data_IF_562793975592
#
_entry.id   IF_562793975592
#
_cell.length_a   1.000
_cell.length_b   1.000
_cell.length_c   1.000
_cell.angle_alpha   90.00
_cell.angle_beta   90.00
_cell.angle_gamma   90.00
#
_symmetry.space_group_name_H-M   'P 1'
#
loop_
_entity.id
_entity.type
_entity.pdbx_description
1 polymer ?
#
# COMPACT_ATOMS: atom_id res chain seq x y z
N UNK A 1 -6.40 28.37 -24.49
CA UNK A 1 -6.88 26.66 -24.03
C UNK A 1 -7.23 27.04 -22.80
N UNK A 2 -8.06 25.73 -22.65
CA UNK A 2 -8.55 25.68 -21.65
C UNK A 2 -8.71 23.89 -20.61
N UNK A 3 -7.89 23.89 -19.38
CA UNK A 3 -7.13 22.67 -19.13
C UNK A 3 -8.11 22.04 -17.67
N UNK A 4 -8.66 20.96 -17.80
CA UNK A 4 -9.45 20.66 -16.16
C UNK A 4 -8.64 19.36 -15.96
N UNK A 5 -8.61 19.50 -14.89
CA UNK A 5 -7.90 18.61 -13.53
C UNK A 5 -6.21 18.48 -14.25
N UNK A 6 -6.19 19.55 -14.41
CA UNK A 6 -4.23 19.75 -14.71
C UNK A 6 -3.05 18.39 -14.12
N UNK A 7 -2.33 18.03 -14.93
CA UNK A 7 -1.88 17.45 -13.96
C UNK A 7 -2.36 16.00 -13.39
N UNK A 8 -3.62 15.25 -13.42
CA UNK A 8 -4.07 13.81 -13.13
C UNK A 8 -4.35 13.04 -14.91
N UNK A 9 -4.58 12.02 -13.89
CA UNK A 9 -5.30 11.03 -14.88
C UNK A 9 -6.33 11.63 -16.45
N UNK A 10 -6.91 12.35 -15.09
CA UNK A 10 -8.62 12.81 -16.16
C UNK A 10 -8.53 14.08 -16.58
N UNK A 11 -6.94 14.53 -16.78
CA UNK A 11 -6.66 15.53 -17.27
C UNK A 11 -7.59 15.66 -19.02
N UNK A 12 -8.47 16.67 -19.21
CA UNK A 12 -8.90 16.97 -19.87
C UNK A 12 -9.02 18.64 -20.31
N UNK A 13 -8.70 18.44 -21.68
CA UNK A 13 -8.18 20.26 -22.57
C UNK A 13 -9.13 19.75 -23.91
N UNK A 14 -8.90 21.74 -24.27
CA UNK A 14 -9.08 21.82 -25.27
C UNK A 14 -8.41 23.47 -26.08
N UNK A 15 -7.96 23.33 -26.91
CA UNK A 15 -7.67 24.81 -27.74
C UNK A 15 -8.80 25.32 -29.10
N UNK A 16 -8.52 26.40 -28.74
CA UNK A 16 -9.18 27.50 -29.67
C UNK A 16 -8.95 29.00 -29.47
N UNK A 17 -9.48 29.56 -30.31
CA UNK A 17 -9.10 31.06 -30.34
C UNK A 17 -10.24 32.25 -29.39
N UNK A 18 -9.54 32.87 -28.72
CA UNK A 18 -10.60 34.18 -27.81
C UNK A 18 -12.15 33.74 -28.57
N UNK A 19 -12.02 34.30 -29.82
CA UNK A 19 -13.46 34.25 -30.55
C UNK A 19 -14.21 32.54 -29.72
N UNK A 20 -13.65 31.35 -30.44
CA UNK A 20 -14.18 29.90 -30.20
C UNK A 20 -14.30 29.42 -29.15
N UNK A 21 -13.34 29.88 -28.25
CA UNK A 21 -13.18 28.69 -26.69
C UNK A 21 -14.60 28.36 -26.54
N UNK A 22 -15.03 29.61 -26.00
CA UNK A 22 -16.29 29.30 -25.14
C UNK A 22 -17.50 28.25 -25.56
N UNK A 23 -17.48 27.85 -27.23
CA UNK A 23 -18.35 27.08 -27.76
C UNK A 23 -17.49 25.47 -27.92
N UNK A 24 -16.23 25.59 -27.89
CA UNK A 24 -15.30 24.45 -27.56
C UNK A 24 -15.29 24.12 -26.33
N UNK A 25 -15.23 25.00 -25.31
CA UNK A 25 -15.62 24.28 -23.69
C UNK A 25 -16.63 23.64 -23.70
N UNK A 26 -17.29 24.51 -24.34
CA UNK A 26 -19.21 24.03 -24.32
C UNK A 26 -19.61 22.32 -24.91
N UNK A 27 -18.57 22.38 -25.97
CA UNK A 27 -19.07 21.14 -27.17
C UNK A 27 -18.18 19.63 -26.01
N UNK A 28 -17.29 20.43 -25.26
CA UNK A 28 -16.45 19.22 -24.43
C UNK A 28 -16.89 19.02 -23.26
N UNK A 29 -17.99 19.69 -22.76
CA UNK A 29 -18.35 19.33 -21.69
C UNK A 29 -17.61 19.53 -20.34
N UNK A 30 -16.60 20.49 -20.60
CA UNK A 30 -15.33 20.91 -19.71
C UNK A 30 -15.89 21.83 -18.43
N UNK A 31 -16.04 21.40 -17.64
CA UNK A 31 -16.73 21.96 -16.12
C UNK A 31 -15.40 22.34 -14.94
N UNK A 32 -15.64 23.31 -14.21
CA UNK A 32 -15.40 23.79 -13.27
C UNK A 32 -14.67 22.08 -11.97
N UNK A 33 -13.56 22.25 -11.61
CA UNK A 33 -12.39 23.38 -11.81
C UNK A 33 -11.82 22.83 -12.70
N UNK A 34 -11.75 24.22 -13.76
CA UNK A 34 -10.48 24.33 -15.29
C UNK A 34 -9.62 25.59 -14.69
N UNK A 35 -8.33 25.48 -15.62
CA UNK A 35 -7.66 26.47 -15.44
C UNK A 35 -7.72 27.04 -16.93
N UNK A 36 -7.20 28.62 -17.32
CA UNK A 36 -7.62 29.13 -19.06
C UNK A 36 -6.24 29.64 -18.95
N UNK A 37 -5.34 29.17 -20.17
CA UNK A 37 -4.12 29.78 -20.45
C UNK A 37 -4.28 30.87 -22.02
N UNK A 38 -3.95 31.63 -21.68
CA UNK A 38 -4.33 32.52 -23.11
C UNK A 38 -3.37 32.99 -23.53
N UNK A 39 -2.85 33.44 -24.80
CA UNK A 39 -1.53 33.46 -25.40
C UNK A 39 -0.67 32.85 -26.21
N UNK A 40 0.37 33.18 -26.78
CA UNK A 40 1.01 32.53 -27.50
C UNK A 40 2.01 31.21 -26.85
N UNK A 41 2.02 31.22 -25.87
CA UNK A 41 2.51 29.66 -25.01
C UNK A 41 1.32 28.67 -25.47
N UNK A 42 -0.01 28.71 -25.68
CA UNK A 42 -1.07 27.64 -25.88
C UNK A 42 -0.37 27.09 -26.99
N UNK A 43 0.43 27.83 -27.90
CA UNK A 43 0.98 27.24 -29.56
C UNK A 43 2.00 25.94 -28.87
N UNK A 44 2.69 26.29 -27.80
CA UNK A 44 3.41 25.63 -27.04
C UNK A 44 2.87 23.77 -26.86
N UNK A 45 1.70 23.92 -27.02
CA UNK A 45 0.76 22.60 -26.34
C UNK A 45 1.11 21.55 -27.47
N UNK A 46 1.40 21.56 -28.76
CA UNK A 46 1.93 20.73 -29.05
C UNK A 46 3.10 19.86 -29.04
N UNK A 47 4.06 20.67 -28.66
CA UNK A 47 5.06 20.45 -27.94
C UNK A 47 5.02 20.08 -26.45
N UNK A 48 4.32 20.57 -26.01
CA UNK A 48 4.33 19.70 -24.48
C UNK A 48 2.75 18.99 -24.21
N UNK A 49 2.07 18.65 -24.82
CA UNK A 49 1.03 17.54 -24.73
C UNK A 49 1.94 15.84 -24.66
N UNK A 50 2.18 15.78 -24.03
CA UNK A 50 3.05 14.57 -23.46
C UNK A 50 2.12 13.64 -22.12
N UNK A 51 1.58 14.81 -21.38
CA UNK A 51 1.15 13.62 -20.25
C UNK A 51 -0.26 13.07 -21.03
N UNK A 52 -1.19 13.59 -22.11
CA UNK A 52 -2.08 13.28 -22.31
C UNK A 52 -1.74 11.97 -23.59
N UNK A 53 -0.50 12.04 -23.82
CA UNK A 53 -0.05 10.61 -24.57
C UNK A 53 0.80 9.62 -24.24
N UNK A 54 0.98 9.35 -23.15
CA UNK A 54 1.19 8.19 -21.99
C UNK A 54 0.74 7.07 -21.99
N UNK A 55 1.10 6.03 -22.05
CA UNK A 55 0.74 4.76 -22.50
C UNK A 55 -0.30 4.55 -21.92
N UNK A 56 -0.46 5.13 -20.44
CA UNK A 56 -1.66 4.23 -19.67
C UNK A 56 -2.19 5.05 -19.45
N UNK A 57 -2.40 6.74 -20.24
CA UNK A 57 -3.27 7.91 -19.27
C UNK A 57 -4.95 7.18 -19.77
N UNK A 58 -5.72 7.82 -18.86
CA UNK A 58 -6.57 7.58 -18.35
C UNK A 58 -7.22 6.14 -18.11
N UNK A 59 -6.02 5.20 -17.79
CA UNK A 59 -6.32 3.56 -17.53
C UNK A 59 -6.66 3.57 -15.95
N UNK A 60 -7.76 3.00 -15.47
CA UNK A 60 -8.14 2.81 -14.46
C UNK A 60 -7.29 1.43 -13.67
N UNK A 61 -6.68 1.49 -12.81
CA UNK A 61 -5.86 0.28 -12.51
C UNK A 61 -5.77 0.06 -10.93
N UNK A 62 -6.38 -0.63 -10.20
CA UNK A 62 -6.78 -1.58 -9.09
C UNK A 62 -5.02 -1.91 -8.82
N UNK A 63 -5.09 -1.72 -7.72
CA UNK A 63 -3.72 -2.29 -7.16
C UNK A 63 -3.68 -3.19 -6.08
N UNK A 64 -3.28 -4.20 -5.87
CA UNK A 64 -3.97 -5.08 -4.93
C UNK A 64 -3.14 -5.41 -3.74
N UNK A 65 -2.33 -4.70 -3.04
CA UNK A 65 -0.89 -4.25 -2.03
C UNK A 65 -0.92 -3.87 -0.74
N UNK A 66 -0.16 -4.40 0.22
CA UNK A 66 0.21 -3.55 1.39
C UNK A 66 0.42 -2.37 1.10
N UNK A 67 0.11 -1.25 2.28
CA UNK A 67 0.65 0.30 1.64
C UNK A 67 1.78 0.49 1.64
N UNK A 68 2.72 -0.29 2.26
CA UNK A 68 4.36 0.03 2.51
C UNK A 68 5.01 -0.15 0.90
N UNK A 69 4.12 -1.35 0.48
CA UNK A 69 4.26 -1.96 -0.58
C UNK A 69 3.57 -1.63 -2.49
N UNK A 70 2.55 -0.92 -2.01
CA UNK A 70 1.99 -0.18 -3.33
C UNK A 70 2.38 0.81 -3.57
N UNK A 71 3.44 1.82 -2.89
CA UNK A 71 4.23 2.95 -3.17
C UNK A 71 4.91 3.29 -4.62
N UNK A 72 5.58 1.85 -4.62
CA UNK A 72 6.50 1.91 -5.71
C UNK A 72 5.82 1.55 -7.09
N UNK A 73 5.04 0.82 -7.08
CA UNK A 73 3.90 0.32 -8.21
C UNK A 73 2.85 1.27 -8.24
N UNK A 74 2.76 1.71 -7.68
CA UNK A 74 1.44 2.98 -7.95
C UNK A 74 2.42 4.33 -8.55
N UNK A 75 3.54 4.44 -8.03
CA UNK A 75 4.43 5.69 -8.81
C UNK A 75 5.00 5.57 -9.86
N UNK A 76 5.20 4.16 -10.19
CA UNK A 76 5.53 3.75 -11.93
C UNK A 76 3.99 3.99 -12.43
N UNK A 77 3.22 3.09 -12.30
CA UNK A 77 2.10 3.66 -13.00
C UNK A 77 1.47 4.65 -13.70
N UNK A 78 1.07 5.35 -12.52
CA UNK A 78 1.29 7.09 -12.82
C UNK A 78 1.92 8.12 -13.31
N UNK A 79 3.37 7.35 -12.95
CA UNK A 79 4.28 7.95 -14.26
C UNK A 79 4.53 7.53 -15.58
N UNK A 80 3.61 6.52 -15.80
CA UNK A 80 2.86 5.97 -17.40
C UNK A 80 1.28 6.45 -17.20
N UNK A 81 0.64 7.66 -16.61
CA UNK A 81 -0.68 8.26 -17.00
C UNK A 81 -1.69 7.63 -16.03
N UNK A 82 -1.40 6.25 -15.73
CA UNK A 82 -2.98 5.37 -14.96
C UNK A 82 -3.32 6.53 -14.07
N UNK A 83 -4.59 6.41 -13.66
CA UNK A 83 -5.00 6.44 -12.72
C UNK A 83 -5.29 5.06 -11.64
N UNK A 84 -4.73 5.53 -10.23
CA UNK A 84 -4.05 3.99 -9.27
C UNK A 84 -5.77 3.91 -8.53
N UNK A 85 -6.31 3.22 -8.29
CA UNK A 85 -7.26 2.37 -7.24
C UNK A 85 -6.00 1.48 -6.22
N UNK A 86 -5.89 1.64 -5.30
CA UNK A 86 -5.46 1.36 -4.61
C UNK A 86 -6.35 0.26 -3.41
N UNK A 87 -6.49 -0.91 -3.98
CA UNK A 87 -7.60 -1.84 -3.02
C UNK A 87 -6.73 -2.83 -1.78
N UNK A 88 -6.08 -1.83 -0.52
CA UNK A 88 -5.46 -2.77 0.40
C UNK A 88 -6.39 -3.90 1.03
N UNK A 89 -5.87 -4.75 1.11
CA UNK A 89 -6.22 -6.14 1.42
C UNK A 89 -6.10 -6.68 3.02
N UNK A 90 -5.62 -5.34 3.60
CA UNK A 90 -5.15 -5.75 5.13
C UNK A 90 -5.25 -3.63 5.85
N UNK A 91 -6.61 -3.54 6.31
CA UNK A 91 -6.59 -2.33 6.90
C UNK A 91 -5.81 -2.09 8.00
N UNK A 92 -4.97 -1.39 8.58
CA UNK A 92 -4.85 -1.63 9.90
C UNK A 92 -5.06 -0.07 10.54
N UNK A 93 -5.56 -0.47 11.62
CA UNK A 93 -6.03 0.39 12.42
C UNK A 93 -5.46 0.64 13.97
N UNK A 94 -5.79 1.63 14.74
CA UNK A 94 -5.78 1.47 16.29
C UNK A 94 -6.68 0.41 16.97
N UNK A 95 -5.85 -0.13 18.17
CA UNK A 95 -6.84 -1.35 18.48
C UNK A 95 -7.77 -0.04 19.24
N UNK A 96 -8.77 -0.72 19.53
CA UNK A 96 -10.01 0.25 20.37
C UNK A 96 -9.66 -0.31 21.68
N UNK A 97 -8.90 -0.89 22.30
CA UNK A 97 -8.34 -0.47 23.86
C UNK A 97 -6.67 -0.47 24.38
N UNK A 98 -6.31 0.48 24.51
CA UNK A 98 -5.33 0.71 24.91
C UNK A 98 -4.62 0.44 26.03
N UNK A 99 -5.72 -0.01 27.05
CA UNK A 99 -5.40 -0.48 28.59
C UNK A 99 -4.33 -0.88 28.79
N UNK A 100 -3.74 -1.86 28.20
CA UNK A 100 -2.26 -2.14 28.62
C UNK A 100 -1.05 -1.82 28.55
N UNK A 101 -1.49 -1.32 27.25
CA UNK A 101 -0.15 -0.53 26.59
C UNK A 101 -0.26 0.75 27.21
N UNK A 102 -1.11 1.41 27.69
CA UNK A 102 -0.94 2.70 28.25
C UNK A 102 -0.32 2.26 30.04
N UNK A 103 -0.63 1.24 30.64
CA UNK A 103 -0.46 0.62 31.56
C UNK A 103 1.46 0.18 31.87
N UNK A 104 1.00 -0.45 30.66
CA UNK A 104 2.66 -0.58 30.70
C UNK A 104 3.78 0.68 30.05
N UNK A 105 3.21 1.68 29.53
CA UNK A 105 4.09 2.82 29.07
C UNK A 105 4.51 3.66 30.59
N UNK A 106 3.38 3.47 31.37
CA UNK A 106 3.39 4.48 32.43
C UNK A 106 4.59 3.99 33.43
N UNK A 107 4.78 2.81 33.21
CA UNK A 107 6.25 2.42 33.93
C UNK A 107 7.24 1.73 33.33
N UNK A 108 7.28 2.26 31.48
CA UNK A 108 8.78 2.06 30.86
C UNK A 108 9.64 1.46 31.37
N UNK A 109 9.91 2.27 32.13
CA UNK A 109 10.97 2.60 32.95
C UNK A 109 11.61 1.06 34.08
N UNK A 110 10.66 0.47 34.32
CA UNK A 110 10.88 -0.72 34.66
C UNK A 110 11.73 -1.62 33.72
N UNK A 111 11.37 -1.75 32.69
CA UNK A 111 12.08 -2.55 31.17
C UNK A 111 13.43 -2.64 31.08
N UNK A 112 13.72 -3.62 30.96
CA UNK A 112 15.15 -3.38 30.60
C UNK A 112 14.81 -3.56 29.06
N UNK A 113 13.92 -3.93 28.38
CA UNK A 113 13.64 -4.58 26.80
C UNK A 113 12.69 -3.71 26.56
N UNK A 114 12.64 -2.89 25.04
CA UNK A 114 11.30 -2.53 24.04
C UNK A 114 11.89 -3.04 23.16
N UNK A 115 10.46 -4.33 22.45
CA UNK A 115 10.76 -4.80 20.98
C UNK A 115 9.79 -4.47 20.20
N UNK A 116 10.38 -3.60 19.14
CA UNK A 116 9.72 -3.10 17.87
C UNK A 116 9.91 -4.80 16.38
N UNK A 117 8.66 -5.24 16.57
CA UNK A 117 9.03 -6.29 14.81
C UNK A 117 8.35 -5.94 13.88
N UNK A 118 7.76 -4.48 13.80
CA UNK A 118 7.47 -4.07 12.51
C UNK A 118 7.01 -2.67 12.75
N UNK A 119 7.50 -1.83 11.60
CA UNK A 119 6.80 -0.44 10.63
C UNK A 119 5.59 0.17 11.51
N UNK A 120 4.67 -0.64 11.44
CA UNK A 120 3.28 -0.82 12.03
C UNK A 120 3.28 -0.25 13.72
N UNK A 121 4.12 -1.38 14.14
CA UNK A 121 4.29 -0.91 15.67
C UNK A 121 4.79 -0.20 16.18
N UNK A 122 5.83 0.53 15.61
CA UNK A 122 6.88 1.93 15.59
C UNK A 122 5.72 2.84 15.30
N UNK A 123 4.88 3.10 14.31
CA UNK A 123 3.83 4.03 13.92
C UNK A 123 2.79 4.32 15.04
N UNK A 124 2.37 3.13 15.56
CA UNK A 124 1.37 3.25 16.54
C UNK A 124 1.47 3.22 17.57
N UNK A 125 3.20 2.68 17.98
CA UNK A 125 3.01 2.99 19.68
C UNK A 125 3.42 4.80 19.76
N UNK A 126 4.38 5.06 18.97
CA UNK A 126 4.65 6.81 18.52
C UNK A 126 3.05 7.60 18.96
N UNK A 127 2.29 7.50 18.20
CA UNK A 127 1.09 8.32 17.70
C UNK A 127 -0.09 7.74 19.15
N UNK A 128 0.52 6.82 19.76
CA UNK A 128 -0.40 6.25 21.36
C UNK A 128 0.19 7.25 22.10
N UNK A 129 1.36 7.28 22.19
CA UNK A 129 2.48 8.31 23.36
C UNK A 129 2.46 9.03 22.87
N UNK A 130 2.47 10.22 21.92
CA UNK A 130 1.61 11.63 21.61
C UNK A 130 0.38 11.71 21.88
N UNK A 131 -0.46 10.98 21.43
CA UNK A 131 -2.06 11.41 22.25
C UNK A 131 -1.99 11.44 23.21
N UNK A 132 -1.08 10.69 24.28
CA UNK A 132 -1.01 10.81 26.02
C UNK A 132 0.15 11.66 26.17
N UNK A 133 0.28 12.81 25.48
CA UNK A 133 0.99 13.81 25.50
C UNK A 133 2.66 13.98 25.86
N UNK A 134 3.01 12.55 25.77
CA UNK A 134 4.56 12.33 26.05
C UNK A 134 5.01 12.21 24.21
N UNK A 135 6.32 12.14 24.55
CA UNK A 135 7.63 12.10 23.16
C UNK A 135 8.62 11.40 23.81
N UNK A 136 9.38 11.17 22.90
CA UNK A 136 10.49 10.08 22.64
C UNK A 136 11.46 10.27 24.16
N UNK A 137 10.90 11.50 25.24
CA UNK A 137 12.18 11.20 26.40
C UNK A 137 11.93 10.70 27.30
N UNK A 138 10.00 10.56 27.14
CA UNK A 138 9.78 9.69 27.93
C UNK A 138 9.86 8.38 28.25
N UNK A 139 10.78 7.88 26.94
CA UNK A 139 11.25 6.54 26.48
C UNK A 139 12.73 5.73 27.59
N UNK A 140 12.89 6.58 28.18
CA UNK A 140 14.18 6.69 28.94
C UNK A 140 13.86 5.25 30.12
N UNK A 141 15.25 4.56 30.07
CA UNK A 141 15.21 3.53 30.62
C UNK A 141 15.46 1.67 29.72
N UNK A 142 14.56 1.56 28.96
CA UNK A 142 14.52 0.13 28.47
C UNK A 142 15.83 0.31 27.27
N UNK A 143 16.23 -0.79 27.18
CA UNK A 143 17.24 -0.78 25.71
C UNK A 143 16.08 -1.23 24.99
N UNK A 144 16.30 -0.70 23.46
CA UNK A 144 15.66 -1.15 22.01
C UNK A 144 15.79 -1.97 21.28
N UNK A 145 15.39 -3.02 21.10
CA UNK A 145 15.67 -4.09 19.58
C UNK A 145 14.65 -3.58 18.37
N UNK A 146 15.12 -4.29 17.17
CA UNK A 146 14.23 -3.94 16.26
C UNK A 146 14.43 -5.18 15.15
N UNK A 147 13.32 -6.01 14.91
CA UNK A 147 13.43 -6.79 13.86
C UNK A 147 14.26 -6.86 12.92
N UNK A 148 14.30 -5.78 12.55
CA UNK A 148 15.09 -5.49 10.95
C UNK A 148 15.60 -4.28 10.69
N UNK A 149 16.18 -4.11 9.96
CA UNK A 149 16.90 -2.64 9.74
C UNK A 149 16.01 -1.91 9.07
N UNK A 150 14.99 -1.87 8.61
CA UNK A 150 13.69 -1.18 8.53
C UNK A 150 12.95 -0.72 9.05
N UNK A 151 12.87 -1.34 10.37
CA UNK A 151 12.12 -0.92 11.64
C UNK A 151 13.02 -0.26 12.37
N UNK A 152 14.72 -0.32 12.21
CA UNK A 152 15.49 0.43 12.95
C UNK A 152 15.22 1.76 12.54
N UNK A 153 15.30 1.87 11.00
CA UNK A 153 14.97 2.82 10.26
C UNK A 153 13.49 3.97 10.11
N UNK A 154 12.81 3.65 10.37
CA UNK A 154 11.54 4.06 11.23
C UNK A 154 11.61 3.98 12.58
N UNK A 155 12.52 3.70 13.70
CA UNK A 155 12.58 4.13 14.64
C UNK A 155 13.67 5.61 15.07
N UNK A 156 14.44 5.88 13.77
CA UNK A 156 15.09 6.65 13.75
C UNK A 156 15.10 7.96 13.54
N UNK A 157 13.51 8.08 12.76
CA UNK A 157 12.25 9.12 12.29
C UNK A 157 12.10 9.58 13.61
N UNK A 158 12.26 9.11 14.62
CA UNK A 158 11.47 9.86 15.99
C UNK A 158 12.88 9.65 17.17
N UNK A 159 13.82 9.91 16.34
CA UNK A 159 15.28 10.01 17.09
C UNK A 159 15.44 8.98 18.21
N UNK A 160 14.96 7.93 17.85
CA UNK A 160 15.40 6.51 18.81
C UNK A 160 16.71 5.53 17.92
N UNK A 161 17.52 5.55 18.71
CA UNK A 161 18.27 4.12 17.85
C UNK A 161 18.34 3.31 18.76
N UNK A 162 18.51 1.81 17.50
CA UNK A 162 18.25 0.78 18.28
C UNK A 162 19.68 -0.03 18.81
N UNK A 163 19.42 -0.21 19.69
CA UNK A 163 20.59 -1.12 20.60
C UNK A 163 21.10 -2.23 20.05
N UNK A 164 19.96 -3.20 19.11
CA UNK A 164 20.47 -4.53 18.88
C UNK A 164 19.14 -4.93 17.65
N UNK A 165 19.67 -5.08 16.60
CA UNK A 165 19.20 -5.64 15.63
C UNK A 165 20.20 -7.03 15.00
N UNK A 166 18.95 -8.45 15.38
CA UNK A 166 19.50 -9.33 14.76
C UNK A 166 19.75 -9.94 13.33
N UNK A 167 21.03 -10.67 13.15
CA UNK A 167 21.48 -11.35 11.83
C UNK A 167 20.38 -11.65 10.80
N UNK A 168 19.42 -12.62 11.51
CA UNK A 168 18.01 -13.08 10.88
C UNK A 168 17.17 -12.49 11.38
N UNK A 169 16.26 -11.43 10.18
CA UNK A 169 15.35 -10.83 10.61
C UNK A 169 14.13 -11.23 10.43
N UNK A 170 14.21 -12.24 11.90
CA UNK A 170 12.84 -12.94 11.87
C UNK A 170 12.58 -12.66 13.59
N UNK A 171 11.11 -13.10 14.19
CA UNK A 171 10.97 -12.89 15.66
C UNK A 171 12.20 -14.11 16.31
N UNK A 172 12.16 -15.26 15.31
CA UNK A 172 13.41 -16.24 16.46
C UNK A 172 14.41 -15.88 16.42
N UNK A 173 14.81 -15.38 14.69
CA UNK A 173 16.34 -14.83 15.02
C UNK A 173 16.35 -13.44 16.20
N UNK A 174 15.52 -12.48 16.32
CA UNK A 174 15.43 -11.32 17.48
C UNK A 174 15.35 -12.12 18.40
N UNK A 175 14.33 -13.37 18.72
CA UNK A 175 14.90 -13.97 20.63
C UNK A 175 16.11 -14.38 20.41
N UNK A 176 16.65 -15.23 19.27
CA UNK A 176 18.10 -15.98 20.13
C UNK A 176 19.04 -14.46 20.05
N UNK A 177 18.99 -14.19 19.33
CA UNK A 177 19.79 -12.62 19.46
C UNK A 177 19.50 -11.85 21.31
N UNK A 178 18.92 -11.81 21.36
CA UNK A 178 18.06 -11.02 22.26
C UNK A 178 18.55 -12.06 23.60
N UNK A 179 18.24 -13.38 23.66
CA UNK A 179 19.12 -14.24 24.66
C UNK A 179 20.15 -14.69 24.83
N UNK A 180 21.04 -14.64 23.73
CA UNK A 180 22.58 -14.20 23.94
C UNK A 180 22.85 -12.87 24.58
N UNK A 181 22.20 -11.78 24.55
CA UNK A 181 22.46 -10.61 25.13
C UNK A 181 22.14 -10.74 26.64
N UNK A 182 21.73 -11.52 26.91
CA UNK A 182 21.52 -11.77 28.60
C UNK A 182 19.87 -11.50 29.00
N UNK A 183 18.73 -11.09 27.73
CA UNK A 183 17.18 -10.95 28.00
C UNK A 183 16.89 -11.79 29.06
N UNK A 184 17.10 -13.13 28.97
CA UNK A 184 16.31 -13.94 29.89
C UNK A 184 16.58 -14.12 31.18
N UNK A 185 16.45 -13.11 32.49
CA UNK A 185 16.02 -12.15 33.20
C UNK A 185 15.48 -11.12 33.32
N UNK A 186 15.50 -10.99 32.16
CA UNK A 186 14.28 -9.18 31.75
C UNK A 186 13.18 -8.98 31.50
N UNK A 187 12.77 -7.85 32.47
CA UNK A 187 11.52 -7.34 31.96
C UNK A 187 11.58 -6.91 30.63
N UNK A 188 10.56 -7.50 29.55
CA UNK A 188 10.61 -7.24 28.20
C UNK A 188 9.03 -6.55 27.54
N UNK A 189 9.01 -5.77 27.12
CA UNK A 189 7.75 -4.88 26.85
C UNK A 189 7.41 -5.29 24.91
N UNK A 190 6.70 -5.32 24.05
CA UNK A 190 6.38 -5.83 23.46
C UNK A 190 5.17 -5.28 22.27
N UNK A 191 5.14 -3.87 22.27
CA UNK A 191 4.01 -3.52 21.20
C UNK A 191 4.54 -4.31 19.82
N UNK A 192 2.58 -4.53 19.87
CA UNK A 192 2.32 -5.57 18.43
C UNK A 192 1.22 -5.43 17.76
N UNK A 193 0.78 -6.08 17.03
CA UNK A 193 -0.21 -6.28 16.37
C UNK A 193 -1.04 -7.19 17.46
N UNK A 194 -2.85 -6.26 17.75
CA UNK A 194 -3.66 -7.35 18.34
C UNK A 194 -3.44 -9.06 18.11
N UNK A 195 -3.64 -9.54 16.96
CA UNK A 195 -3.23 -10.92 16.51
C UNK A 195 -1.73 -11.16 15.81
N UNK A 196 -0.83 -11.66 16.39
CA UNK A 196 0.52 -11.91 15.97
C UNK A 196 0.84 -13.54 16.55
N UNK A 197 2.41 -13.99 15.88
CA UNK A 197 2.81 -15.26 15.96
C UNK A 197 3.23 -15.16 17.22
N UNK A 198 2.72 -15.94 18.04
CA UNK A 198 3.74 -16.48 19.69
C UNK A 198 5.34 -16.94 19.82
N UNK A 199 5.60 -16.84 18.98
CA UNK A 199 7.05 -17.41 18.87
C UNK A 199 8.26 -16.67 19.47
N UNK A 200 8.21 -15.20 19.20
CA UNK A 200 9.15 -14.62 19.98
C UNK A 200 8.69 -14.19 21.43
N UNK A 201 7.58 -14.25 21.59
CA UNK A 201 7.01 -14.10 23.44
C UNK A 201 7.49 -15.22 24.04
N UNK A 202 7.22 -16.31 23.44
CA UNK A 202 7.57 -17.75 24.14
C UNK A 202 8.72 -18.22 23.83
N UNK A 203 9.79 -17.77 23.03
CA UNK A 203 11.02 -18.41 23.21
C UNK A 203 11.74 -17.17 24.29
N UNK A 204 11.18 -15.92 23.97
CA UNK A 204 11.67 -15.58 25.43
C UNK A 204 11.17 -15.86 26.89
N UNK A 205 9.97 -16.27 27.29
CA UNK A 205 9.62 -16.36 28.22
C UNK A 205 10.24 -17.74 28.42
N UNK A 206 10.53 -18.54 28.02
CA UNK A 206 10.75 -20.06 28.11
C UNK A 206 12.46 -19.71 28.07
N UNK A 207 13.19 -18.18 28.08
CA UNK A 207 14.64 -18.51 28.39
C UNK A 207 14.46 -17.73 30.01
N UNK A 208 13.40 -17.73 30.62
CA UNK A 208 13.02 -16.58 31.90
C UNK A 208 12.95 -15.13 31.85
N UNK A 209 12.58 -14.48 30.65
CA UNK A 209 12.13 -13.72 30.69
C UNK A 209 10.55 -13.31 31.18
N UNK A 210 10.24 -12.04 31.75
CA UNK A 210 9.57 -11.59 32.04
C UNK A 210 8.92 -10.46 30.96
N UNK A 211 7.85 -11.44 29.94
CA UNK A 211 7.37 -10.65 28.52
C UNK A 211 5.95 -10.16 28.59
N UNK A 212 6.04 -8.70 28.17
CA UNK A 212 4.53 -8.02 28.21
C UNK A 212 4.15 -7.90 26.77
N UNK A 213 3.47 -8.52 26.42
CA UNK A 213 2.89 -8.22 24.85
C UNK A 213 1.95 -6.55 25.16
N UNK A 214 1.89 -5.90 24.38
CA UNK A 214 0.93 -4.42 24.47
C UNK A 214 0.55 -4.68 22.92
N UNK A 215 -0.79 -5.01 22.68
CA UNK A 215 -1.32 -4.42 21.31
C UNK A 215 -1.31 -2.97 21.59
N UNK A 216 -0.82 -2.24 19.71
CA UNK A 216 -1.19 -0.76 19.40
C UNK A 216 -1.50 -0.96 18.30
N UNK A 217 -2.10 -1.52 17.45
CA UNK A 217 -2.62 -1.86 16.05
C UNK A 217 -3.77 -2.92 16.10
N UNK A 218 -4.63 -3.20 15.48
CA UNK A 218 -4.98 -4.42 14.87
C UNK A 218 -5.24 -4.57 13.26
N UNK A 219 -5.05 -5.51 12.80
CA UNK A 219 -5.56 -5.93 11.14
C UNK A 219 -7.15 -5.87 10.96
N UNK A 220 -7.74 -4.91 10.57
CA UNK A 220 -9.23 -5.21 10.42
C UNK A 220 -9.23 -5.14 8.78
N UNK A 221 -10.48 -6.03 8.44
CA UNK A 221 -10.97 -6.48 7.46
C UNK A 221 -11.25 -4.81 6.69
N UNK A 222 -11.01 -4.47 5.41
CA UNK A 222 -11.51 -3.06 4.82
C UNK A 222 -12.85 -2.88 5.09
N UNK A 223 -13.07 -1.78 5.82
CA UNK A 223 -14.75 -1.61 5.97
C UNK A 223 -15.18 -0.56 4.15
N UNK A 224 -15.88 -1.08 3.61
CA UNK A 224 -16.70 0.14 2.67
C UNK A 224 -16.47 -0.06 1.46
N UNK A 225 -15.10 -0.86 0.77
CA UNK A 225 -14.54 -0.28 -0.06
C UNK A 225 -15.13 -1.58 -1.11
N UNK A 226 -15.60 -2.89 -0.44
CA UNK A 226 -16.23 -3.69 -1.21
C UNK A 226 -17.32 -3.87 -2.16
N UNK A 227 -18.23 -2.72 -1.23
CA UNK A 227 -19.11 -2.42 -2.52
C UNK A 227 -18.92 -1.80 -3.34
N UNK A 228 -18.40 -0.40 -3.13
CA UNK A 228 -17.41 0.31 -4.42
C UNK A 228 -16.87 -0.61 -5.23
N UNK A 229 -15.71 -1.00 -4.49
CA UNK A 229 -15.35 -2.07 -6.30
C UNK A 229 -16.13 -2.89 -6.77
N UNK A 230 -16.96 -3.36 -6.15
CA UNK A 230 -17.94 -4.34 -7.18
C UNK A 230 -19.00 -3.37 -8.02
N UNK A 231 -19.22 -2.01 -7.64
CA UNK A 231 -20.05 -1.21 -8.38
C UNK A 231 -19.02 -1.03 -9.45
N UNK A 232 -17.91 -0.51 -9.17
CA UNK A 232 -16.80 -0.20 -10.19
C UNK A 232 -16.23 -1.51 -11.40
N UNK A 233 -16.56 -2.38 -10.68
CA UNK A 233 -16.29 -3.29 -11.77
C UNK A 233 -17.73 -3.76 -12.52
N UNK A 234 -18.78 -4.09 -12.16
CA UNK A 234 -20.12 -3.95 -12.61
C UNK A 234 -20.20 -2.60 -13.96
N UNK A 235 -19.97 -1.58 -13.20
CA UNK A 235 -19.79 -0.54 -14.31
C UNK A 235 -18.53 -0.41 -15.55
N UNK A 236 -17.91 -1.53 -15.19
CA UNK A 236 -16.81 -1.35 -16.27
C UNK A 236 -15.66 -0.15 -16.20
N UNK A 237 -15.93 0.00 -14.91
CA UNK A 237 -14.87 1.07 -14.45
C UNK A 237 -13.22 1.11 -14.69
N UNK A 238 -12.49 -0.31 -14.38
CA UNK A 238 -12.22 -0.95 -14.02
C UNK A 238 -11.02 -1.61 -15.40
N UNK A 239 -9.69 -0.66 -15.67
CA UNK A 239 -9.51 -1.57 -17.15
C UNK A 239 -8.33 -2.98 -16.80
N UNK A 240 -7.69 -2.52 -15.78
CA UNK A 240 -6.10 -3.40 -14.94
C UNK A 240 -6.53 -3.96 -13.66
N UNK A 241 -6.24 -5.18 -13.28
CA UNK A 241 -5.94 -5.58 -12.39
C UNK A 241 -4.59 -5.80 -11.53
N UNK A 242 -4.01 -5.77 -10.73
CA UNK A 242 -2.79 -5.89 -10.95
C UNK A 242 -2.21 -6.65 -9.01
N UNK A 243 -1.87 -8.38 -9.53
CA UNK A 243 -1.50 -8.95 -8.37
C UNK A 243 0.19 -9.13 -8.27
N UNK A 244 0.61 -9.08 -7.41
CA UNK A 244 2.17 -9.16 -6.68
C UNK A 244 2.38 -10.57 -5.86
N UNK A 245 1.52 -10.91 -5.42
CA UNK A 245 1.75 -12.32 -4.48
C UNK A 245 0.47 -13.49 -4.68
N UNK A 246 0.19 -14.78 -4.26
CA UNK A 246 -0.94 -15.53 -4.56
C UNK A 246 -1.57 -15.20 -3.33
N UNK A 247 -1.28 -14.23 -2.04
CA UNK A 247 -2.19 -13.72 -1.24
C UNK A 247 -3.31 -12.83 -1.47
N UNK A 248 -2.56 -12.00 -2.20
CA UNK A 248 -3.28 -10.36 -2.69
C UNK A 248 -4.42 -11.25 -4.11
N UNK A 249 -4.23 -12.02 -4.68
CA UNK A 249 -5.32 -12.53 -5.41
C UNK A 249 -6.29 -13.64 -4.37
N UNK A 250 -6.01 -13.92 -3.41
CA UNK A 250 -6.95 -14.78 -2.74
C UNK A 250 -7.73 -13.73 -1.90
N UNK A 251 -7.24 -12.38 -1.09
CA UNK A 251 -7.84 -10.94 -0.92
C UNK A 251 -8.50 -10.54 -1.40
N UNK A 252 -7.98 -10.59 -2.85
CA UNK A 252 -8.95 -9.79 -3.58
C UNK A 252 -10.54 -10.63 -4.18
N UNK A 253 -10.24 -11.74 -4.26
CA UNK A 253 -11.66 -12.62 -4.32
C UNK A 253 -12.08 -12.97 -3.28
N UNK A 254 -11.68 -12.35 -2.20
CA UNK A 254 -12.79 -12.24 -0.74
C UNK A 254 -13.35 -11.06 -0.61
N UNK A 255 -12.50 -10.00 -1.07
CA UNK A 255 -13.04 -8.92 -1.17
C UNK A 255 -14.37 -8.67 -2.05
N UNK A 256 -13.85 -9.44 -3.19
CA UNK A 256 -15.21 -9.54 -4.26
C UNK A 256 -16.52 -10.14 -3.62
N UNK A 257 -16.20 -11.16 -2.91
CA UNK A 257 -17.05 -11.88 -2.48
C UNK A 257 -18.28 -12.31 -3.38
N UNK A 258 -18.02 -13.01 -4.67
CA UNK A 258 -18.50 -13.32 -5.61
C UNK A 258 -19.71 -14.49 -5.10
N UNK A 259 -21.10 -14.48 -5.58
CA UNK A 259 -21.98 -15.86 -4.99
C UNK A 259 -21.35 -16.76 -5.82
N UNK A 260 -21.21 -17.02 -7.03
CA UNK A 260 -20.55 -18.09 -7.72
C UNK A 260 -19.73 -17.40 -8.79
N UNK A 261 -18.82 -18.30 -9.40
CA UNK A 261 -18.06 -18.35 -10.17
C UNK A 261 -18.50 -17.23 -11.41
N UNK A 262 -19.67 -17.94 -11.59
CA UNK A 262 -20.61 -17.20 -12.86
C UNK A 262 -20.31 -15.73 -12.94
N UNK A 263 -20.43 -15.53 -11.40
CA UNK A 263 -20.42 -13.70 -11.11
C UNK A 263 -19.58 -13.40 -11.25
N UNK A 264 -18.47 -13.77 -10.79
CA UNK A 264 -16.93 -13.53 -10.80
C UNK A 264 -16.30 -13.25 -12.21
N UNK A 265 -16.50 -14.16 -12.86
CA UNK A 265 -16.45 -14.10 -14.19
C UNK A 265 -17.04 -12.97 -15.39
N UNK A 266 -18.55 -12.53 -14.60
CA UNK A 266 -18.98 -11.60 -15.53
C UNK A 266 -18.72 -9.94 -14.69
N UNK A 267 -18.11 -10.09 -13.52
CA UNK A 267 -17.71 -8.87 -12.79
C UNK A 267 -16.11 -8.67 -13.66
N UNK A 268 -15.55 -9.50 -14.17
CA UNK A 268 -13.90 -9.71 -14.30
C UNK A 268 -14.41 -9.30 -16.34
N UNK A 269 -14.83 -9.71 -16.83
CA UNK A 269 -14.79 -10.57 -17.99
C UNK A 269 -13.83 -9.24 -19.03
N UNK A 270 -14.37 -7.89 -18.49
CA UNK A 270 -13.57 -6.60 -19.43
C UNK A 270 -11.83 -6.46 -18.59
N UNK A 271 -11.82 -7.05 -17.41
CA UNK A 271 -10.98 -6.09 -16.94
C UNK A 271 -9.70 -7.42 -17.23
N UNK A 272 -8.12 -6.63 -17.63
CA UNK A 272 -7.20 -7.24 -17.49
C UNK A 272 -6.59 -7.27 -16.56
N UNK A 273 -6.12 -8.98 -16.34
CA UNK A 273 -5.54 -9.45 -15.35
C UNK A 273 -4.02 -9.20 -15.76
N UNK A 274 -2.72 -8.43 -14.62
CA UNK A 274 -1.26 -8.56 -14.60
C UNK A 274 -1.24 -9.59 -13.08
N UNK A 275 -0.41 -10.20 -13.41
CA UNK A 275 0.67 -11.27 -12.19
C UNK A 275 2.23 -11.03 -12.29
N UNK A 276 2.66 -10.52 -11.16
CA UNK A 276 3.75 -10.36 -11.08
C UNK A 276 4.97 -11.67 -11.58
N UNK A 277 4.18 -12.86 -11.18
CA UNK A 277 4.92 -14.38 -12.08
C UNK A 277 4.33 -15.10 -11.82
N UNK A 278 5.14 -16.70 -11.78
CA UNK A 278 4.31 -17.36 -12.61
C UNK A 278 3.31 -18.43 -10.87
N UNK A 279 4.11 -18.07 -9.79
CA UNK A 279 2.99 -18.62 -8.80
C UNK A 279 2.04 -17.81 -8.35
N UNK A 280 1.93 -16.38 -8.82
CA UNK A 280 0.71 -15.66 -8.70
C UNK A 280 -0.02 -15.89 -9.86
N UNK A 281 0.04 -15.91 -11.28
CA UNK A 281 -0.79 -16.42 -12.25
C UNK A 281 -1.26 -17.84 -12.20
N UNK A 282 -0.72 -18.72 -11.51
CA UNK A 282 -1.27 -20.02 -10.99
C UNK A 282 -2.70 -20.08 -10.17
N UNK A 283 -2.42 -19.06 -9.27
CA UNK A 283 -3.48 -19.19 -8.13
C UNK A 283 -4.38 -18.08 -8.95
N UNK A 284 -4.17 -17.11 -9.48
CA UNK A 284 -5.65 -16.40 -10.75
C UNK A 284 -5.76 -17.27 -11.41
N UNK A 285 -5.34 -18.87 -12.11
CA UNK A 285 -5.81 -19.95 -12.84
C UNK A 285 -6.72 -20.73 -11.80
N UNK A 286 -6.21 -21.04 -10.94
CA UNK A 286 -6.90 -21.72 -10.15
C UNK A 286 -8.51 -20.83 -9.30
N UNK A 287 -8.15 -20.08 -9.74
CA UNK A 287 -9.38 -19.50 -9.07
C UNK A 287 -10.62 -19.05 -10.12
N UNK A 288 -10.60 -19.76 -11.67
CA UNK A 288 -10.90 -19.94 -12.54
C UNK A 288 -10.65 -18.67 -14.04
N UNK A 289 -9.95 -17.59 -13.56
CA UNK A 289 -9.43 -16.36 -14.02
C UNK A 289 -8.26 -16.55 -15.00
N UNK A 290 -8.43 -15.74 -16.34
CA UNK A 290 -7.16 -15.63 -16.82
C UNK A 290 -6.19 -14.82 -16.55
N UNK A 291 -4.48 -14.88 -16.88
CA UNK A 291 -4.30 -13.57 -16.96
C UNK A 291 -3.40 -13.46 -18.40
N UNK A 292 -4.06 -12.40 -18.58
CA UNK A 292 -3.30 -11.34 -19.77
C UNK A 292 -2.12 -10.94 -19.71
N UNK A 293 -1.21 -10.32 -18.52
CA UNK A 293 -0.18 -9.72 -18.39
C UNK A 293 0.49 -10.76 -17.43
N UNK A 294 1.99 -11.39 -18.04
CA UNK A 294 2.85 -11.82 -16.85
C UNK A 294 4.41 -11.43 -17.43
N UNK A 295 5.45 -10.38 -16.72
CA UNK A 295 6.38 -10.50 -17.08
C UNK A 295 7.90 -11.57 -16.72
N UNK A 296 8.78 -11.35 -17.83
CA UNK A 296 9.75 -12.64 -17.74
C UNK A 296 10.30 -12.70 -16.91
N UNK A 297 10.89 -11.48 -16.33
CA UNK A 297 11.15 -11.03 -15.03
C UNK A 297 10.64 -10.72 -13.76
N UNK A 298 10.46 -11.59 -12.85
CA UNK A 298 9.60 -11.08 -11.50
C UNK A 298 9.47 -9.95 -10.94
N UNK A 299 9.80 -8.81 -11.70
CA UNK A 299 10.30 -7.85 -10.74
C UNK A 299 8.85 -6.56 -10.81
N UNK A 300 8.59 -5.31 -10.22
CA UNK A 300 7.42 -4.50 -10.14
C UNK A 300 7.70 -3.67 -11.45
N UNK A 301 9.14 -3.20 -11.65
CA UNK A 301 9.72 -2.85 -12.95
C UNK A 301 8.92 -2.98 -13.90
N UNK A 302 9.62 -4.76 -14.33
CA UNK A 302 9.30 -5.60 -15.45
C UNK A 302 7.85 -5.98 -15.93
N UNK A 303 7.05 -5.69 -14.45
CA UNK A 303 5.76 -6.09 -14.59
C UNK A 303 5.03 -4.53 -15.09
N UNK A 304 5.71 -3.84 -14.63
CA UNK A 304 5.07 -2.10 -15.48
C UNK A 304 5.22 -2.09 -16.74
N UNK A 305 6.45 -2.40 -17.24
CA UNK A 305 7.06 -2.56 -18.26
C UNK A 305 6.04 -3.25 -19.72
N UNK A 306 5.89 -4.67 -19.16
CA UNK A 306 4.76 -5.88 -19.43
C UNK A 306 3.45 -5.17 -19.63
N UNK A 307 2.49 -4.19 -18.60
CA UNK A 307 1.75 -3.54 -19.00
C UNK A 307 1.35 -2.49 -19.60
N UNK A 308 2.38 -1.42 -20.39
CA UNK A 308 3.27 -0.41 -20.88
C UNK A 308 2.82 -1.08 -22.24
N UNK A 309 3.55 -2.21 -22.70
CA UNK A 309 3.81 -2.76 -23.84
C UNK A 309 2.36 -3.51 -24.46
N UNK A 310 1.86 -4.13 -23.35
CA UNK A 310 0.37 -4.07 -23.58
C UNK A 310 -0.67 -3.25 -24.37
N UNK A 311 -0.71 -2.40 -23.48
CA UNK A 311 -1.84 -0.83 -23.95
C UNK A 311 -1.10 -0.46 -25.54
N UNK A 312 0.08 -0.45 -25.51
CA UNK A 312 0.53 0.41 -27.01
C UNK A 312 0.66 -0.47 -27.86
N UNK A 313 0.73 -1.69 -28.02
CA UNK A 313 -0.08 -3.19 -28.67
C UNK A 313 -1.23 -2.94 -29.34
N UNK A 314 -2.80 -2.62 -28.01
CA UNK A 314 -3.75 -2.84 -28.46
C UNK A 314 -4.28 -1.90 -28.97
N UNK A 315 -3.12 -0.03 -28.96
CA UNK A 315 -4.05 1.31 -29.48
C UNK A 315 -3.47 0.95 -31.01
N UNK A 316 -2.17 0.59 -31.36
CA UNK A 316 -2.18 0.54 -32.95
C UNK A 316 -3.13 -0.40 -33.64
N UNK A 317 -3.57 -1.49 -33.21
CA UNK A 317 -4.72 -2.04 -33.71
C UNK A 317 -6.29 -1.70 -33.83
N UNK A 318 -6.26 -0.83 -33.32
CA UNK A 318 -8.05 -0.01 -33.42
C UNK A 318 -7.40 1.24 -34.22
N UNK A 319 -6.37 1.62 -34.40
CA UNK A 319 -6.81 2.90 -35.80
C UNK A 319 -6.57 2.75 -37.16
#
# INVERSE_FOLDING_TARGET
>A
AVVRWASTPQQHSVVGTLETIAEVVHQADIKPPALIIVGEVVRLRETIDWYEKRPLFGKHIVVTRTREQASELVALLEEHGADCLEYSTIHIEPVDDYQVFDRELARIDSYQWLLFTSLNAVTYFFKRLYDLGLDARSLGGPRIAAVGKTTGDELLKYGIRVDLIPEKFTGEGLAESLIAAGAGGSRVLIPRALKAREILPEMLAGAGAQVTVAPVYQNVPPQGRKEQLREQLAAAEIDLLTFTSSSTVTNFLTMVDAASPEELHRLLDKVTIAAIGPITAKTVAQSGLKVDIQPERYTIADMVDAIVEYYNNHQDSAG
#
